data_IF_679291507175
#
_entry.id   IF_679291507175
#
_cell.length_a   1.000
_cell.length_b   1.000
_cell.length_c   1.000
_cell.angle_alpha   90.00
_cell.angle_beta   90.00
_cell.angle_gamma   90.00
#
_symmetry.space_group_name_H-M   'P 1'
#
loop_
_entity.id
_entity.type
_entity.pdbx_description
1 polymer ?
#
# COMPACT_ATOMS: atom_id res chain seq x y z
N UNK A 1 -5.24 -7.15 44.64
CA UNK A 1 -5.59 -7.22 42.84
C UNK A 1 -6.99 -6.02 42.67
N UNK A 2 -6.28 -5.30 42.20
CA UNK A 2 -7.22 -4.85 41.12
C UNK A 2 -7.40 -4.26 39.89
N UNK A 3 -6.69 -5.18 39.01
CA UNK A 3 -7.02 -5.20 37.49
C UNK A 3 -7.33 -6.11 37.02
N UNK A 4 -7.61 -7.54 37.47
CA UNK A 4 -7.96 -8.72 36.76
C UNK A 4 -8.65 -9.09 35.72
N UNK A 5 -10.33 -8.21 35.87
CA UNK A 5 -10.91 -8.10 34.76
C UNK A 5 -10.48 -7.33 33.23
N UNK A 6 -9.91 -6.22 33.38
CA UNK A 6 -9.38 -5.17 32.29
C UNK A 6 -8.02 -5.91 31.56
N UNK A 7 -7.20 -6.70 32.15
CA UNK A 7 -5.67 -7.28 31.81
C UNK A 7 -6.52 -8.83 30.74
N UNK A 8 -7.54 -9.40 31.10
CA UNK A 8 -8.46 -10.23 30.20
C UNK A 8 -9.09 -9.83 29.24
N UNK A 9 -9.55 -9.02 29.21
CA UNK A 9 -10.44 -8.10 27.75
C UNK A 9 -8.96 -7.59 27.01
N UNK A 10 -8.16 -6.95 27.94
CA UNK A 10 -7.13 -6.75 26.73
C UNK A 10 -5.97 -7.94 26.36
N UNK A 11 -5.71 -9.01 26.96
CA UNK A 11 -5.42 -10.11 26.35
C UNK A 11 -6.34 -10.69 25.22
N UNK A 12 -7.84 -10.86 25.22
CA UNK A 12 -8.46 -11.10 24.43
C UNK A 12 -8.46 -10.30 23.10
N UNK A 13 -8.51 -9.08 23.51
CA UNK A 13 -8.68 -8.29 21.87
C UNK A 13 -7.21 -8.20 21.80
N UNK A 14 -6.45 -8.78 22.04
CA UNK A 14 -4.64 -8.95 21.28
C UNK A 14 -4.87 -10.00 20.45
N UNK A 15 -5.56 -11.17 21.40
CA UNK A 15 -5.24 -12.58 20.61
C UNK A 15 -6.43 -12.37 19.45
N UNK A 16 -7.43 -11.74 19.10
CA UNK A 16 -8.23 -11.56 18.42
C UNK A 16 -7.48 -10.35 16.85
N UNK A 17 -6.53 -9.51 17.68
CA UNK A 17 -5.64 -8.76 16.86
C UNK A 17 -4.65 -10.02 15.69
N UNK A 18 -3.84 -10.84 17.12
CA UNK A 18 -2.93 -12.07 16.35
C UNK A 18 -3.59 -12.65 15.43
N UNK A 19 -4.87 -13.30 15.55
CA UNK A 19 -5.47 -14.53 14.76
C UNK A 19 -5.78 -13.94 13.48
N UNK A 20 -6.08 -12.68 13.14
CA UNK A 20 -6.29 -11.70 12.07
C UNK A 20 -4.95 -11.14 11.22
N UNK A 21 -3.83 -12.76 11.17
CA UNK A 21 -2.70 -12.07 10.52
C UNK A 21 -3.07 -12.03 9.21
N UNK A 22 -2.41 -10.66 8.73
CA UNK A 22 -3.02 -10.97 6.92
C UNK A 22 -1.51 -11.39 6.34
N UNK A 23 -2.19 -12.48 5.53
CA UNK A 23 -1.82 -13.54 4.56
C UNK A 23 -1.20 -12.51 3.42
N UNK A 24 0.41 -11.96 3.30
CA UNK A 24 0.83 -11.61 1.87
C UNK A 24 1.07 -12.57 0.90
N UNK A 25 0.80 -12.40 -0.44
CA UNK A 25 1.32 -13.29 -1.58
C UNK A 25 1.89 -12.37 -2.07
N UNK A 26 3.24 -12.96 -2.88
CA UNK A 26 4.17 -12.94 -3.87
C UNK A 26 3.35 -12.50 -4.83
N UNK A 27 2.76 -11.02 -5.09
CA UNK A 27 2.18 -10.43 -6.12
C UNK A 27 2.90 -9.36 -6.66
N UNK A 28 3.39 -9.57 -7.82
CA UNK A 28 4.90 -8.97 -8.60
C UNK A 28 4.38 -7.48 -8.60
N UNK A 29 3.14 -7.48 -9.18
CA UNK A 29 2.54 -6.37 -9.70
C UNK A 29 1.19 -5.76 -9.12
N UNK A 30 1.08 -4.61 -9.14
CA UNK A 30 0.18 -3.50 -8.33
C UNK A 30 -1.32 -3.88 -9.16
N UNK A 31 -2.38 -4.41 -8.57
CA UNK A 31 -4.17 -4.81 -9.88
C UNK A 31 -4.68 -3.68 -8.81
N UNK A 32 -5.16 -2.98 -9.92
CA UNK A 32 -6.46 -2.14 -9.40
C UNK A 32 -7.73 -2.45 -9.28
N UNK A 33 -8.73 -1.85 -8.81
CA UNK A 33 -9.85 -2.48 -9.14
C UNK A 33 -10.46 -2.22 -9.79
N UNK A 34 -11.36 -3.29 -10.58
CA UNK A 34 -12.33 -3.40 -11.62
C UNK A 34 -13.70 -2.30 -11.64
N UNK A 35 -13.95 -2.38 -10.70
CA UNK A 35 -14.69 -1.39 -9.78
C UNK A 35 -14.16 -0.08 -9.18
N UNK A 36 -14.84 0.75 -10.69
CA UNK A 36 -14.45 2.21 -10.45
C UNK A 36 -15.40 3.28 -10.76
N UNK A 37 -15.42 4.80 -10.15
CA UNK A 37 -16.09 5.71 -10.43
C UNK A 37 -15.70 6.88 -11.48
N UNK A 38 -16.66 7.31 -12.28
CA UNK A 38 -16.12 8.65 -12.27
C UNK A 38 -16.46 9.59 -11.71
N UNK A 39 -15.14 10.72 -11.27
CA UNK A 39 -15.54 11.72 -10.35
C UNK A 39 -15.65 13.18 -10.58
N UNK A 40 -16.02 13.94 -10.79
CA UNK A 40 -15.78 15.39 -11.03
C UNK A 40 -15.06 16.30 -9.66
N UNK A 41 -14.28 16.70 -9.71
CA UNK A 41 -13.30 17.34 -8.91
C UNK A 41 -14.38 18.78 -8.63
N UNK A 42 -15.33 19.45 -9.19
CA UNK A 42 -15.87 20.46 -8.34
C UNK A 42 -17.01 19.87 -7.50
N UNK A 43 -17.45 18.80 -7.48
CA UNK A 43 -18.13 18.05 -6.14
C UNK A 43 -17.54 18.45 -5.10
N UNK A 44 -17.85 18.82 -3.93
CA UNK A 44 -17.31 19.55 -2.74
C UNK A 44 -16.45 18.17 -2.14
N UNK A 45 -17.23 16.89 -2.02
CA UNK A 45 -16.38 16.04 -2.06
C UNK A 45 -15.24 15.62 -2.23
N UNK A 46 -14.71 16.21 -3.30
CA UNK A 46 -13.71 15.69 -3.71
C UNK A 46 -12.96 17.06 -4.47
N UNK A 47 -13.47 17.73 -4.29
CA UNK A 47 -12.99 19.19 -4.77
C UNK A 47 -10.95 19.42 -3.96
N UNK A 48 -11.16 19.49 -2.98
CA UNK A 48 -9.68 19.83 -1.97
C UNK A 48 -8.56 18.38 -3.10
N UNK A 49 -9.02 17.45 -3.41
CA UNK A 49 -8.24 16.41 -4.13
C UNK A 49 -7.56 17.26 -5.38
N UNK A 50 -8.22 18.29 -6.35
CA UNK A 50 -7.90 18.33 -7.73
C UNK A 50 -6.27 18.89 -7.25
N UNK A 51 -5.86 19.83 -6.16
CA UNK A 51 -4.72 20.96 -6.57
C UNK A 51 -3.85 19.67 -6.27
N UNK A 52 -4.23 18.24 -5.31
CA UNK A 52 -2.99 17.40 -5.13
C UNK A 52 -3.04 16.95 -6.13
N UNK A 53 -3.78 16.40 -7.06
CA UNK A 53 -3.66 15.37 -8.08
C UNK A 53 -3.05 16.02 -9.15
N UNK A 54 -3.03 17.63 -9.07
CA UNK A 54 -2.36 18.32 -10.56
C UNK A 54 -0.98 18.29 -9.66
N UNK A 55 -0.55 19.05 -8.75
CA UNK A 55 1.15 18.46 -8.26
C UNK A 55 1.51 17.55 -7.88
N UNK A 56 0.87 15.93 -7.83
CA UNK A 56 1.03 14.66 -7.63
C UNK A 56 1.80 14.82 -9.48
N UNK A 57 0.76 15.08 -10.59
CA UNK A 57 0.98 15.01 -12.10
C UNK A 57 2.26 15.59 -12.33
N UNK A 58 2.61 16.91 -11.87
CA UNK A 58 4.19 17.44 -11.87
C UNK A 58 5.20 17.07 -11.31
N UNK A 59 5.07 16.57 -10.25
CA UNK A 59 6.45 15.71 -9.52
C UNK A 59 6.51 14.63 -10.21
N UNK A 60 5.51 13.78 -10.71
CA UNK A 60 5.66 12.26 -11.03
C UNK A 60 5.96 12.14 -12.66
N UNK A 61 5.53 13.30 -12.98
CA UNK A 61 6.31 13.43 -14.88
C UNK A 61 7.69 13.28 -15.12
N UNK A 62 7.97 12.83 -15.69
CA UNK A 62 9.53 12.03 -15.97
C UNK A 62 10.19 12.96 -17.08
N UNK A 63 9.66 13.81 -18.11
CA UNK A 63 9.81 14.14 -19.26
C UNK A 63 9.90 15.74 -19.21
N UNK A 64 9.70 16.82 -18.30
CA UNK A 64 9.85 17.92 -17.88
C UNK A 64 9.56 19.03 -18.84
N UNK A 65 8.86 18.81 -20.08
CA UNK A 65 8.07 19.30 -20.89
C UNK A 65 7.10 19.49 -21.05
N UNK A 66 6.36 19.51 -20.21
CA UNK A 66 5.24 19.68 -19.82
C UNK A 66 4.90 20.18 -18.28
N UNK A 67 3.98 21.37 -18.75
CA UNK A 67 3.72 21.64 -16.62
C UNK A 67 2.28 21.65 -16.84
N UNK A 68 1.45 20.77 -16.10
CA UNK A 68 0.50 20.50 -15.55
C UNK A 68 -0.42 21.47 -14.85
N UNK A 69 -1.40 21.69 -15.40
CA UNK A 69 -2.72 23.55 -14.20
C UNK A 69 -3.19 22.89 -14.18
N UNK A 70 -4.14 23.15 -13.43
CA UNK A 70 -5.73 23.38 -13.38
C UNK A 70 -6.71 24.77 -13.71
N UNK A 71 -7.17 25.21 -12.43
CA UNK A 71 -7.37 26.50 -12.77
C UNK A 71 -6.35 28.11 -12.62
N UNK A 72 -6.49 28.91 -13.27
CA UNK A 72 -5.86 29.89 -13.33
C UNK A 72 -5.45 30.28 -14.90
N UNK A 73 -4.43 30.90 -15.24
CA UNK A 73 -3.30 30.83 -15.95
C UNK A 73 -2.43 30.15 -16.88
N UNK A 74 -2.87 29.65 -18.02
CA UNK A 74 -1.54 28.75 -18.73
C UNK A 74 -0.34 29.56 -18.32
N UNK A 75 0.82 28.04 -17.71
CA UNK A 75 2.39 28.18 -18.08
C UNK A 75 2.55 27.88 -19.31
N UNK A 76 3.87 28.76 -19.48
CA UNK A 76 4.65 27.69 -20.34
C UNK A 76 4.52 26.01 -20.98
N UNK A 77 4.34 25.96 -22.00
CA UNK A 77 3.84 24.34 -21.91
C UNK A 77 2.97 23.54 -20.74
N UNK A 78 2.27 24.33 -21.08
CA UNK A 78 0.90 23.79 -19.79
C UNK A 78 0.16 22.92 -20.81
N UNK A 79 -0.32 21.98 -19.86
CA UNK A 79 -1.28 21.17 -20.15
C UNK A 79 -2.43 20.87 -19.61
N UNK A 80 -3.80 20.81 -19.49
CA UNK A 80 -4.69 21.49 -18.63
C UNK A 80 -4.65 20.22 -17.96
N UNK A 81 -5.59 19.90 -16.93
CA UNK A 81 -6.16 18.69 -15.98
C UNK A 81 -7.67 19.35 -15.82
N UNK A 82 -8.65 18.95 -16.39
CA UNK A 82 -9.93 18.85 -16.34
C UNK A 82 -10.29 18.41 -15.26
N UNK A 83 -11.28 19.29 -14.40
CA UNK A 83 -12.02 18.95 -13.16
C UNK A 83 -13.28 17.90 -13.84
N UNK A 84 -13.98 17.60 -14.85
CA UNK A 84 -15.65 17.66 -15.20
C UNK A 84 -15.14 15.85 -15.61
N UNK A 85 -14.35 15.63 -16.54
CA UNK A 85 -14.56 14.03 -17.01
C UNK A 85 -13.66 12.76 -16.95
N UNK A 86 -12.13 13.24 -16.69
CA UNK A 86 -10.85 11.94 -17.13
C UNK A 86 -10.33 11.77 -15.53
N UNK A 87 -11.44 12.21 -14.39
CA UNK A 87 -10.78 11.32 -13.30
C UNK A 87 -11.41 10.19 -12.52
N UNK A 88 -11.02 9.22 -12.80
CA UNK A 88 -11.34 8.02 -11.84
C UNK A 88 -11.21 7.78 -10.67
N UNK A 89 -12.38 7.35 -9.65
CA UNK A 89 -12.09 7.53 -8.47
C UNK A 89 -11.81 5.73 -8.24
N UNK A 90 -11.09 5.11 -7.85
CA UNK A 90 -10.56 3.34 -7.42
C UNK A 90 -11.37 3.43 -6.05
N UNK A 91 -12.03 1.92 -6.13
CA UNK A 91 -12.43 1.70 -4.69
C UNK A 91 -11.71 0.88 -3.96
N UNK A 92 -10.54 0.10 -4.46
CA UNK A 92 -9.38 -0.45 -4.00
C UNK A 92 -8.38 -0.44 -4.78
N UNK A 93 -6.92 -1.36 -4.63
CA UNK A 93 -6.02 -1.49 -5.38
C UNK A 93 -5.50 -2.69 -4.65
N UNK A 94 -4.72 -3.73 -4.72
CA UNK A 94 -4.07 -4.84 -4.41
C UNK A 94 -2.43 -4.68 -4.57
N UNK A 95 -1.94 -4.82 -3.10
CA UNK A 95 -0.04 -4.63 -3.59
C UNK A 95 0.15 -6.30 -2.38
N UNK A 96 1.05 -6.81 -3.05
CA UNK A 96 1.68 -8.13 -2.47
C UNK A 96 0.60 -8.55 -1.56
N UNK A 97 -0.67 -9.04 -2.24
CA UNK A 97 -1.93 -9.57 -1.96
C UNK A 97 -2.37 -8.80 -0.57
N UNK A 98 -1.98 -8.11 -0.74
CA UNK A 98 -2.86 -6.80 0.26
C UNK A 98 -3.61 -5.55 -0.34
N UNK A 99 -4.86 -5.58 0.36
CA UNK A 99 -6.00 -4.56 -0.51
C UNK A 99 -5.61 -3.21 0.47
N UNK A 100 -5.88 -2.36 -0.38
CA UNK A 100 -5.70 -0.89 0.27
C UNK A 100 -7.22 -0.29 -0.81
N UNK A 101 -8.35 0.18 0.21
CA UNK A 101 -9.33 0.60 0.00
C UNK A 101 -9.37 2.46 -0.09
N UNK A 102 -10.28 2.77 -0.57
CA UNK A 102 -10.32 4.57 -0.25
C UNK A 102 -11.62 4.40 0.18
N UNK A 103 -11.73 5.12 1.29
CA UNK A 103 -12.87 6.30 2.74
C UNK A 103 -13.81 6.62 1.62
N UNK A 104 -13.62 6.62 0.89
CA UNK A 104 -14.40 7.70 -0.30
C UNK A 104 -15.41 6.22 -0.69
N UNK A 105 -15.17 5.79 -0.95
CA UNK A 105 -16.27 4.07 -1.32
C UNK A 105 -16.47 3.22 -0.55
N UNK A 106 -17.86 2.56 -1.25
CA UNK A 106 -18.43 1.83 0.12
C UNK A 106 -17.18 0.66 -0.14
N UNK A 107 -16.70 -0.49 -1.52
CA UNK A 107 -16.40 -1.25 -1.28
C UNK A 107 -14.96 -0.97 -0.77
N UNK A 108 -14.11 0.31 -0.86
CA UNK A 108 -12.91 0.52 -0.25
C UNK A 108 -13.01 0.62 1.36
N UNK A 109 -13.98 0.80 1.60
CA UNK A 109 -13.91 1.20 2.95
C UNK A 109 -13.65 0.46 4.19
N UNK A 110 -13.83 -1.06 3.96
CA UNK A 110 -13.43 -1.96 5.13
C UNK A 110 -11.73 -1.98 5.22
N UNK A 111 -10.59 -1.14 4.24
CA UNK A 111 -9.39 -1.91 3.86
C UNK A 111 -8.70 -0.58 3.75
N UNK A 112 -9.21 0.74 4.20
CA UNK A 112 -8.71 1.60 3.97
C UNK A 112 -7.31 2.55 5.02
N UNK A 113 -6.90 1.93 5.30
CA UNK A 113 -5.49 1.88 6.17
C UNK A 113 -4.53 1.24 6.00
N UNK A 114 -3.58 1.88 5.83
CA UNK A 114 -2.56 0.88 5.52
C UNK A 114 -0.68 1.72 6.07
N UNK A 115 0.44 0.98 6.37
CA UNK A 115 1.77 1.63 6.20
C UNK A 115 1.89 1.88 4.97
N UNK A 116 2.43 3.51 4.93
CA UNK A 116 3.71 3.37 3.74
C UNK A 116 4.90 3.67 4.23
N UNK A 117 5.86 3.21 3.66
CA UNK A 117 7.86 3.47 4.00
C UNK A 117 8.15 3.98 5.56
N UNK A 118 8.66 2.85 5.82
CA UNK A 118 8.93 1.77 7.64
C UNK A 118 7.78 2.65 8.40
N UNK A 119 7.15 1.95 8.16
CA UNK A 119 5.84 1.69 8.99
C UNK A 119 4.84 2.69 9.19
N UNK A 120 4.93 3.74 8.72
CA UNK A 120 4.41 5.07 8.65
C UNK A 120 2.80 4.82 8.94
N UNK A 121 1.71 4.94 9.72
CA UNK A 121 0.68 4.23 9.49
C UNK A 121 -0.31 5.75 8.84
N UNK A 122 -1.23 5.30 8.03
CA UNK A 122 -2.46 6.41 7.21
C UNK A 122 -3.41 5.86 6.82
N UNK A 123 -4.01 6.60 6.78
CA UNK A 123 -5.48 6.57 6.39
C UNK A 123 -6.04 6.95 5.03
N UNK A 124 -6.08 5.81 3.90
CA UNK A 124 -6.39 6.27 3.11
C UNK A 124 -7.75 7.32 2.54
N UNK A 125 -7.86 8.47 1.70
CA UNK A 125 -8.83 9.22 1.76
C UNK A 125 -9.52 8.59 0.06
N UNK A 126 -8.60 8.44 -0.83
CA UNK A 126 -9.13 7.98 -2.16
C UNK A 126 -7.69 7.69 -3.49
N UNK A 127 -8.32 6.79 -4.01
CA UNK A 127 -7.57 6.51 -5.40
C UNK A 127 -7.93 7.24 -6.11
N UNK A 128 -6.95 7.95 -7.10
CA UNK A 128 -7.41 8.68 -8.21
C UNK A 128 -7.00 8.64 -9.18
N UNK A 129 -7.36 8.49 -10.61
CA UNK A 129 -6.39 8.48 -11.55
C UNK A 129 -7.00 9.49 -12.81
N UNK A 130 -6.60 10.17 -13.11
CA UNK A 130 -6.24 11.44 -14.10
C UNK A 130 -5.36 10.74 -15.52
N UNK A 131 -6.16 10.76 -16.58
CA UNK A 131 -5.40 10.95 -18.17
C UNK A 131 -5.31 12.06 -18.96
N UNK A 132 -4.55 12.45 -19.09
CA UNK A 132 -3.53 13.53 -19.77
C UNK A 132 -3.24 13.65 -21.11
N UNK A 133 -3.40 14.04 -22.32
CA UNK A 133 -2.62 14.05 -23.18
C UNK A 133 -1.11 14.90 -23.42
N UNK A 134 -0.01 14.67 -24.02
CA UNK A 134 1.21 15.47 -23.70
C UNK A 134 1.79 15.54 -25.69
N UNK A 135 1.56 15.85 -25.69
CA UNK A 135 2.05 15.58 -27.53
C UNK A 135 0.72 14.26 -27.92
N UNK A 136 1.44 13.63 -28.86
CA UNK A 136 1.05 12.73 -29.31
C UNK A 136 0.85 11.30 -28.11
N UNK A 137 1.10 11.48 -27.46
CA UNK A 137 1.15 10.48 -26.01
C UNK A 137 0.48 10.92 -24.78
N UNK A 138 -0.90 9.64 -24.56
CA UNK A 138 -1.55 9.87 -23.16
C UNK A 138 -0.67 9.07 -22.23
N UNK A 139 -0.99 9.87 -21.02
CA UNK A 139 -0.22 9.91 -19.25
C UNK A 139 -1.24 9.64 -18.65
N UNK A 140 -1.21 8.81 -17.85
CA UNK A 140 -2.44 8.07 -16.66
C UNK A 140 -1.58 7.87 -15.52
N UNK A 141 -1.79 9.21 -14.96
CA UNK A 141 -1.24 8.94 -13.19
C UNK A 141 -2.35 8.66 -11.88
N UNK A 142 -1.55 8.05 -11.59
CA UNK A 142 -2.68 7.57 -10.33
C UNK A 142 -2.51 7.64 -9.16
N UNK A 143 -2.95 8.56 -8.33
CA UNK A 143 -2.72 9.14 -6.94
C UNK A 143 -3.64 8.37 -5.72
N UNK A 144 -2.46 8.18 -4.58
CA UNK A 144 -3.60 7.68 -3.68
C UNK A 144 -3.44 8.99 -2.27
N UNK A 145 -4.36 9.56 -2.46
CA UNK A 145 -4.50 10.69 -1.10
C UNK A 145 -4.54 9.99 0.15
N UNK A 146 -3.78 10.27 0.95
CA UNK A 146 -3.63 9.93 2.23
C UNK A 146 -3.43 10.94 3.17
N UNK A 147 -3.92 10.51 4.44
CA UNK A 147 -3.55 11.82 5.44
C UNK A 147 -2.48 10.65 6.73
N UNK A 148 -1.29 11.41 7.08
CA UNK A 148 -0.61 10.77 8.00
C UNK A 148 -1.48 10.08 9.66
N UNK A 149 -1.13 9.48 10.44
CA UNK A 149 -1.02 9.73 11.83
C UNK A 149 -0.54 10.55 12.40
N UNK A 150 -0.83 11.45 13.33
CA UNK A 150 -0.07 12.20 14.25
C UNK A 150 0.76 11.44 15.85
N UNK A 151 2.17 11.82 15.49
CA UNK A 151 2.69 11.34 16.69
C UNK A 151 1.92 12.18 17.93
N UNK A 152 1.80 11.52 19.41
CA UNK A 152 0.94 11.99 20.28
C UNK A 152 2.47 13.37 21.34
N UNK A 153 1.87 14.32 21.86
CA UNK A 153 2.94 15.18 21.58
C UNK A 153 3.57 14.06 23.32
N UNK A 154 2.43 13.89 24.06
CA UNK A 154 2.89 12.68 25.33
C UNK A 154 3.01 11.12 24.67
N UNK A 155 4.10 10.37 24.44
CA UNK A 155 4.32 9.13 24.36
C UNK A 155 3.36 8.30 25.59
N UNK A 156 2.57 7.38 25.31
CA UNK A 156 1.74 6.53 26.68
C UNK A 156 2.78 5.88 26.58
N UNK A 157 3.20 5.86 28.10
CA UNK A 157 3.65 4.43 28.85
C UNK A 157 2.87 2.89 28.78
N UNK A 158 3.28 2.01 27.74
CA UNK A 158 2.10 0.65 27.80
C UNK A 158 2.74 -0.17 29.57
N UNK A 159 1.31 -0.27 29.91
CA UNK A 159 1.59 -1.60 30.64
C UNK A 159 2.21 -3.20 30.19
N UNK A 160 2.84 -3.38 29.00
CA UNK A 160 3.03 -4.46 27.98
C UNK A 160 4.20 -3.79 27.28
N UNK A 161 4.75 -3.35 27.46
CA UNK A 161 6.31 -2.66 26.57
C UNK A 161 7.01 -3.95 26.24
N UNK A 162 7.03 -5.00 26.77
CA UNK A 162 7.36 -6.33 26.30
C UNK A 162 7.04 -7.20 24.86
N UNK A 163 5.11 -6.90 24.90
CA UNK A 163 4.69 -6.52 23.47
C UNK A 163 5.07 -6.30 22.13
N UNK A 164 5.31 -4.87 22.51
CA UNK A 164 5.99 -3.74 21.89
C UNK A 164 6.99 -4.67 20.77
N UNK A 165 8.15 -5.41 21.43
CA UNK A 165 8.91 -6.03 20.28
C UNK A 165 8.34 -7.09 19.24
N UNK A 166 7.19 -7.67 19.71
CA UNK A 166 6.58 -8.83 19.45
C UNK A 166 5.15 -8.02 18.18
N UNK A 167 4.60 -7.09 18.37
CA UNK A 167 3.82 -6.79 17.88
C UNK A 167 3.87 -5.46 16.87
N UNK A 168 5.25 -4.66 17.04
CA UNK A 168 5.70 -3.59 16.76
C UNK A 168 4.05 -2.32 16.72
N UNK A 169 3.81 -1.84 18.53
CA UNK A 169 2.79 -1.02 18.80
C UNK A 169 3.37 0.14 18.73
N UNK A 170 2.23 1.03 17.49
CA UNK A 170 2.11 2.47 17.41
C UNK A 170 1.42 2.91 18.07
N UNK A 171 1.43 4.06 18.90
CA UNK A 171 0.77 5.05 19.36
C UNK A 171 0.75 6.69 18.81
N UNK A 172 -0.59 6.86 18.85
CA UNK A 172 -0.80 7.90 17.99
C UNK A 172 -1.99 8.62 18.63
N UNK A 173 -2.21 10.22 18.19
CA UNK A 173 -2.94 11.20 18.69
C UNK A 173 -4.98 10.52 17.99
N UNK A 174 -5.50 10.46 19.41
CA UNK A 174 -7.18 10.00 19.00
C UNK A 174 -7.46 10.70 17.64
N UNK A 175 -8.01 10.13 16.62
CA UNK A 175 -8.94 10.76 15.59
C UNK A 175 -8.21 12.07 15.01
N UNK A 176 -7.00 12.34 15.34
CA UNK A 176 -6.09 13.50 14.64
C UNK A 176 -5.57 12.69 13.81
N UNK A 177 -5.25 13.77 12.42
CA UNK A 177 -4.66 13.00 11.00
C UNK A 177 -3.81 14.57 10.53
N UNK A 178 -2.48 14.23 9.77
CA UNK A 178 -1.62 15.43 9.09
C UNK A 178 -2.73 16.29 7.72
N UNK A 179 -2.16 16.50 7.31
CA UNK A 179 -2.47 17.39 6.39
C UNK A 179 -3.02 16.24 4.53
N UNK A 180 -3.73 16.57 3.74
CA UNK A 180 -3.79 15.29 2.96
C UNK A 180 -2.57 15.67 1.76
N UNK A 181 -2.20 14.72 1.53
CA UNK A 181 -1.07 14.50 0.75
C UNK A 181 -1.09 13.43 0.19
N UNK A 182 -0.54 13.28 -1.67
CA UNK A 182 -0.94 12.50 -2.82
C UNK A 182 0.13 11.81 -2.77
N UNK A 183 0.64 9.99 -2.68
CA UNK A 183 1.20 9.34 -2.80
C UNK A 183 1.39 8.05 -4.02
N UNK A 184 2.45 7.68 -4.30
CA UNK A 184 2.42 6.84 -5.39
C UNK A 184 1.93 5.00 -5.09
N UNK A 185 0.88 4.55 -5.40
CA UNK A 185 0.50 3.27 -4.98
C UNK A 185 1.65 2.14 -4.58
N UNK A 186 2.78 2.30 -5.20
CA UNK A 186 4.24 1.45 -4.53
C UNK A 186 4.45 2.12 -3.68
N UNK A 187 3.83 3.07 -3.38
CA UNK A 187 4.55 3.56 -1.32
C UNK A 187 4.09 2.56 -0.41
N UNK A 188 3.15 1.94 -0.79
CA UNK A 188 2.50 1.12 0.49
C UNK A 188 2.90 -0.25 0.87
N UNK A 189 3.33 -0.27 1.74
CA UNK A 189 4.48 -1.52 2.44
C UNK A 189 3.79 -2.31 3.48
N UNK A 190 1.97 -2.55 4.00
CA UNK A 190 1.80 -2.92 4.78
C UNK A 190 0.43 -2.36 5.50
N UNK A 191 -0.44 -3.35 6.16
CA UNK A 191 -1.33 -3.31 7.11
C UNK A 191 -1.16 -3.21 8.97
N UNK A 192 -2.11 -2.46 9.01
CA UNK A 192 -2.33 -2.89 11.14
C UNK A 192 -3.58 -3.03 10.94
N UNK A 193 -3.88 -3.79 12.22
CA UNK A 193 -5.45 -3.08 12.98
C UNK A 193 -5.35 -2.18 13.51
N UNK A 194 -6.13 -1.77 13.69
CA UNK A 194 -6.10 -0.47 14.97
C UNK A 194 -7.55 -0.66 16.15
N UNK A 195 -6.75 -0.04 16.97
CA UNK A 195 -7.87 -0.41 17.99
C UNK A 195 -7.68 1.17 18.88
N UNK A 196 -8.47 1.93 20.28
CA UNK A 196 -7.67 2.83 20.65
C UNK A 196 -8.04 2.71 22.32
N UNK A 197 -7.43 3.17 23.30
CA UNK A 197 -7.39 3.52 24.54
C UNK A 197 -7.26 4.92 25.08
N UNK A 198 -8.31 4.97 26.34
CA UNK A 198 -8.49 5.94 26.81
C UNK A 198 -7.90 5.27 28.52
N UNK A 199 -6.47 6.42 28.95
CA UNK A 199 -5.89 6.89 29.56
C UNK A 199 -6.50 7.96 30.69
N UNK A 200 -5.76 7.84 31.54
CA UNK A 200 -6.23 9.29 32.48
C UNK A 200 -5.55 10.36 32.08
N UNK A 201 -4.31 10.35 31.18
CA UNK A 201 -3.77 11.41 30.88
C UNK A 201 -3.54 11.81 28.85
N UNK A 202 -5.18 10.60 28.69
CA UNK A 202 -4.74 11.04 27.47
C UNK A 202 -5.73 9.80 26.52
N UNK A 203 -6.21 10.13 25.31
CA UNK A 203 -6.85 9.42 24.30
C UNK A 203 -5.63 8.97 23.21
N UNK A 204 -5.92 7.08 22.95
CA UNK A 204 -4.54 7.47 22.11
C UNK A 204 -5.12 6.21 20.88
N UNK A 205 -4.80 6.49 19.60
CA UNK A 205 -5.28 5.74 18.79
C UNK A 205 -3.82 4.34 18.48
N UNK A 206 -4.01 3.03 18.43
CA UNK A 206 -3.18 2.53 18.41
C UNK A 206 -3.13 1.56 17.21
N UNK A 207 -1.96 1.26 16.66
CA UNK A 207 -1.60 0.48 15.59
C UNK A 207 -0.89 -0.57 15.52
N UNK A 208 -1.50 -1.91 15.06
CA UNK A 208 -0.61 -3.10 15.29
C UNK A 208 -0.39 -3.66 14.22
N UNK A 209 0.85 -3.70 13.33
CA UNK A 209 1.61 -4.24 12.32
C UNK A 209 0.91 -5.38 12.55
N UNK A 210 0.27 -5.84 10.86
CA UNK A 210 -0.34 -7.48 10.99
C UNK A 210 0.80 -8.29 10.04
N UNK A 211 2.33 -8.06 9.98
CA UNK A 211 2.75 -7.85 9.35
C UNK A 211 4.11 -8.08 9.97
N UNK A 212 4.66 -9.16 10.02
CA UNK A 212 6.43 -9.34 11.02
C UNK A 212 7.36 -9.63 9.90
N UNK A 213 7.15 -9.92 8.52
CA UNK A 213 8.04 -9.73 7.44
C UNK A 213 7.92 -8.76 6.26
N UNK A 214 8.80 -8.31 6.19
CA UNK A 214 8.50 -6.73 4.77
C UNK A 214 8.65 -7.29 3.52
N UNK A 215 7.69 -6.62 2.53
CA UNK A 215 7.37 -7.22 1.53
C UNK A 215 8.42 -7.45 0.58
N UNK A 216 9.48 -6.80 0.54
CA UNK A 216 10.70 -7.11 0.36
C UNK A 216 11.28 -8.22 0.29
N UNK A 217 11.35 -8.77 1.33
CA UNK A 217 11.62 -10.23 1.92
C UNK A 217 11.53 -11.38 1.50
N UNK A 218 9.56 -11.52 0.77
CA UNK A 218 8.71 -12.21 -0.18
C UNK A 218 9.14 -12.42 -1.29
N UNK A 219 10.05 -11.36 -2.05
CA UNK A 219 10.43 -11.43 -3.61
C UNK A 219 11.31 -12.30 -3.45
N UNK A 220 12.35 -12.53 -2.81
CA UNK A 220 13.75 -13.02 -2.61
C UNK A 220 12.90 -14.82 -2.47
N UNK A 221 12.09 -15.24 -1.91
CA UNK A 221 11.88 -16.88 -1.60
C UNK A 221 11.45 -17.40 -2.29
N UNK A 222 11.16 -16.85 -3.69
CA UNK A 222 9.90 -16.84 -4.99
C UNK A 222 11.50 -17.19 -6.25
N UNK A 223 12.67 -16.78 -6.07
CA UNK A 223 13.64 -16.94 -6.96
C UNK A 223 14.44 -18.19 -6.41
N UNK A 224 14.36 -18.86 -5.49
CA UNK A 224 14.87 -20.01 -4.94
C UNK A 224 14.27 -21.23 -4.74
N UNK A 225 13.13 -21.39 -5.37
CA UNK A 225 12.20 -22.33 -5.68
C UNK A 225 11.81 -23.01 -7.07
N UNK A 226 13.08 -23.08 -7.66
CA UNK A 226 13.47 -23.29 -9.45
C UNK A 226 14.05 -24.59 -8.66
N UNK A 227 13.96 -25.85 -8.47
CA UNK A 227 14.46 -27.22 -7.75
C UNK A 227 15.42 -27.32 -8.89
N UNK A 228 16.75 -27.43 -8.91
CA UNK A 228 17.83 -27.74 -9.66
C UNK A 228 17.29 -29.15 -10.63
N UNK A 229 17.83 -28.92 -11.65
CA UNK A 229 17.29 -29.30 -12.80
C UNK A 229 18.63 -30.69 -12.49
N UNK A 230 18.01 -31.47 -12.33
CA UNK A 230 18.53 -33.44 -11.67
C UNK A 230 19.48 -33.37 -13.17
N UNK A 231 20.72 -33.00 -13.05
CA UNK A 231 21.58 -32.98 -14.19
C UNK A 231 21.66 -35.25 -13.37
N UNK A 232 21.16 -35.47 -14.73
CA UNK A 232 21.61 -36.87 -15.01
C UNK A 232 22.95 -36.82 -15.91
N UNK A 233 24.03 -36.51 -15.56
CA UNK A 233 25.17 -37.10 -15.88
C UNK A 233 25.19 -38.39 -15.81
N UNK A 234 25.03 -38.97 -17.27
CA UNK A 234 26.21 -39.93 -17.88
C UNK A 234 27.19 -40.90 -16.80
N UNK A 235 26.85 -41.79 -16.33
CA UNK A 235 27.85 -43.05 -16.39
C UNK A 235 28.03 -43.76 -17.47
N UNK A 236 29.37 -43.53 -18.25
CA UNK A 236 29.68 -44.89 -18.93
C UNK A 236 30.63 -45.43 -18.37
N UNK A 237 30.82 -46.74 -19.76
CA UNK A 237 31.62 -47.91 -19.49
C UNK A 237 30.67 -48.85 -19.75
N UNK A 238 31.23 -49.95 -19.75
CA UNK A 238 32.33 -50.82 -21.02
C UNK A 238 31.95 -51.59 -21.69
N UNK A 239 32.67 -51.12 -23.19
CA UNK A 239 33.56 -52.57 -23.88
C UNK A 239 32.23 -53.22 -24.64
N UNK A 240 32.36 -53.78 -26.07
CA UNK A 240 32.80 -54.73 -27.13
C UNK A 240 32.74 -54.37 -28.81
N UNK A 241 33.50 -54.03 -29.05
CA UNK A 241 34.02 -54.46 -30.42
C UNK A 241 33.01 -55.53 -31.20
N UNK A 242 33.27 -54.69 -32.37
CA UNK A 242 33.19 -55.57 -33.71
C UNK A 242 32.93 -55.26 -34.94
N UNK A 243 34.02 -54.51 -35.67
CA UNK A 243 33.94 -54.61 -37.42
C UNK A 243 32.99 -54.41 -38.11
N UNK A 244 33.42 -53.41 -38.86
CA UNK A 244 33.00 -53.48 -40.43
C UNK A 244 33.01 -54.22 -41.06
N UNK A 245 32.29 -54.49 -42.30
CA UNK A 245 32.61 -54.83 -43.44
C UNK A 245 30.99 -54.47 -44.60
N UNK A 246 31.31 -53.23 -45.62
CA UNK A 246 30.57 -53.24 -46.96
C UNK A 246 30.73 -54.85 -47.18
N UNK A 247 29.68 -54.99 -47.85
CA UNK A 247 29.52 -55.74 -49.39
C UNK A 247 28.46 -55.74 -49.85
N UNK A 248 27.84 -54.86 -51.14
CA UNK A 248 27.49 -55.46 -52.53
C UNK A 248 25.78 -55.41 -51.95
#
# INVERSE_FOLDING_TARGET
MRNGPKHEIQRGMLHAVLAGQALFRGQEHICLATVSAKVNFHDAKHSQYYPLMIEFCNVYYPFRNARFYGDGVRPPNGVHILRRTLTILYSHFYQYGVRYGSAHHLRGYSSHFGYIHNHEPVIIKGIYATTVAVGDREFTFIGVMVRWFIAPAQQPVFPWDHWNELLEIGAWEYRRFGPVVAVLLSAFTGVFAMSDIQMSYGHYTLTFAMIKTRPEDLVKGYINHNPPDEDKDDNGSDAGDIEDMDKD
#
